data_IF_845979524489
#
_entry.id   IF_845979524489
#
_cell.length_a   1.000
_cell.length_b   1.000
_cell.length_c   1.000
_cell.angle_alpha   90.00
_cell.angle_beta   90.00
_cell.angle_gamma   90.00
#
_symmetry.space_group_name_H-M   'P 1'
#
loop_
_entity.id
_entity.type
_entity.pdbx_description
1 polymer ?
#
# COMPACT_ATOMS: atom_id res chain seq x y z
N UNK A 1 -2.42 -2.45 -12.63
CA UNK A 1 -2.48 -2.55 -11.25
C UNK A 1 -2.38 -3.75 -11.17
N UNK A 2 -1.62 -4.27 -9.72
CA UNK A 2 -1.47 -5.32 -9.22
C UNK A 2 -1.83 -4.69 -7.80
N UNK A 3 -2.39 -4.95 -6.91
CA UNK A 3 -2.34 -4.80 -5.08
C UNK A 3 -1.79 -5.70 -4.16
N UNK A 4 -0.77 -6.02 -3.60
CA UNK A 4 -0.36 -7.25 -2.51
C UNK A 4 -0.08 -6.59 -1.21
N UNK A 5 0.19 -7.10 -0.04
CA UNK A 5 0.67 -6.83 1.18
C UNK A 5 2.11 -6.34 1.41
N UNK A 6 2.71 -5.47 1.68
CA UNK A 6 3.85 -5.59 1.69
C UNK A 6 4.13 -6.38 2.47
N UNK A 7 5.42 -6.86 2.66
CA UNK A 7 6.40 -8.26 2.93
C UNK A 7 7.11 -7.75 4.71
N UNK A 8 7.36 -6.38 4.40
CA UNK A 8 7.95 -6.26 5.59
C UNK A 8 6.64 -4.92 6.01
N UNK A 9 5.89 -4.58 6.44
CA UNK A 9 4.90 -3.63 6.29
C UNK A 9 5.32 -2.58 7.53
N UNK A 10 4.85 -1.19 7.28
CA UNK A 10 5.23 -0.42 8.29
C UNK A 10 4.23 -0.77 9.37
N UNK A 11 2.75 -0.89 8.92
CA UNK A 11 1.72 -1.64 9.51
C UNK A 11 1.15 -2.12 9.50
N UNK A 12 0.15 -3.36 10.00
CA UNK A 12 -0.54 -4.04 9.63
C UNK A 12 -1.45 -4.14 8.74
N UNK A 13 -1.71 -4.33 7.54
CA UNK A 13 -2.70 -3.81 6.20
C UNK A 13 -1.57 -2.80 5.41
N UNK A 14 -0.90 -2.39 5.26
CA UNK A 14 0.22 -1.62 4.43
C UNK A 14 0.34 -2.73 3.19
N UNK A 15 -0.18 -1.86 2.42
CA UNK A 15 -0.57 -2.66 0.78
C UNK A 15 -0.03 -1.64 -0.39
N UNK A 16 0.26 -2.30 -1.24
CA UNK A 16 1.69 -2.03 -2.53
C UNK A 16 0.31 -2.52 -3.32
N UNK A 17 0.40 -0.61 -4.04
CA UNK A 17 -0.18 -0.47 -5.53
C UNK A 17 1.13 -0.41 -6.28
N UNK A 18 1.22 -1.61 -7.59
CA UNK A 18 2.28 -0.97 -8.76
C UNK A 18 1.59 -1.58 -9.95
N UNK A 19 1.84 -0.76 -10.75
CA UNK A 19 2.15 -0.57 -12.33
C UNK A 19 2.65 -2.44 -12.92
N UNK A 20 1.75 -2.70 -14.29
CA UNK A 20 2.47 -3.96 -14.56
C UNK A 20 3.70 -3.27 -15.76
N UNK A 21 3.73 -1.98 -16.07
CA UNK A 21 4.51 -1.61 -16.96
C UNK A 21 6.17 -1.61 -15.65
N UNK A 22 7.01 -1.86 -16.11
CA UNK A 22 8.31 -1.59 -15.31
C UNK A 22 8.81 0.01 -15.92
N UNK A 23 8.70 0.71 -14.90
CA UNK A 23 9.00 2.16 -14.77
C UNK A 23 9.30 2.34 -13.36
N UNK A 24 10.65 2.68 -13.67
CA UNK A 24 11.01 3.16 -12.25
C UNK A 24 10.14 4.45 -11.25
N UNK A 25 10.98 5.45 -11.65
CA UNK A 25 9.80 6.71 -11.22
C UNK A 25 8.76 6.97 -11.44
N UNK A 26 7.76 6.80 -10.68
CA UNK A 26 6.12 7.41 -10.37
C UNK A 26 5.59 8.50 -11.32
N UNK A 27 6.75 9.70 -11.71
CA UNK A 27 6.73 11.02 -12.33
C UNK A 27 7.29 10.38 -13.77
N UNK A 28 7.47 9.16 -14.16
CA UNK A 28 8.50 8.72 -15.62
C UNK A 28 6.88 8.38 -16.34
N UNK A 29 5.86 7.69 -15.13
CA UNK A 29 4.96 7.18 -15.64
C UNK A 29 3.36 7.64 -16.76
N UNK A 30 3.44 7.40 -17.54
CA UNK A 30 2.60 8.31 -18.41
C UNK A 30 0.99 8.84 -17.67
N UNK A 31 0.45 9.88 -18.08
CA UNK A 31 -0.45 10.43 -17.45
C UNK A 31 -1.76 9.84 -17.23
N UNK A 32 -1.85 8.66 -17.77
CA UNK A 32 -3.13 7.75 -17.72
C UNK A 32 -2.99 6.98 -16.88
N UNK A 33 -1.10 6.49 -16.89
CA UNK A 33 -1.05 5.38 -15.46
C UNK A 33 -0.99 6.49 -14.21
N UNK A 34 -0.61 7.65 -14.64
CA UNK A 34 -1.02 8.79 -13.18
C UNK A 34 -2.55 9.09 -12.24
N UNK A 35 -2.87 8.67 -13.20
CA UNK A 35 -4.65 8.70 -13.23
C UNK A 35 -5.25 7.66 -12.94
N UNK A 36 -4.79 6.48 -13.86
CA UNK A 36 -5.41 5.33 -13.18
C UNK A 36 -4.71 4.44 -11.51
N UNK A 37 -3.71 5.37 -11.51
CA UNK A 37 -3.62 4.46 -10.50
C UNK A 37 -3.98 4.75 -8.58
N UNK A 38 -4.45 5.99 -9.02
CA UNK A 38 -4.97 6.60 -8.13
C UNK A 38 -6.69 6.08 -7.84
N UNK A 39 -7.17 5.95 -9.12
CA UNK A 39 -8.71 5.38 -9.30
C UNK A 39 -8.81 3.77 -8.57
N UNK A 40 -7.82 3.44 -9.46
CA UNK A 40 -7.26 1.94 -8.75
C UNK A 40 -6.94 1.91 -7.26
N UNK A 41 -6.52 2.79 -6.89
CA UNK A 41 -5.87 2.88 -5.35
C UNK A 41 -7.45 2.95 -4.22
N UNK A 42 -8.38 3.84 -4.73
CA UNK A 42 -9.29 3.97 -3.81
C UNK A 42 -10.49 3.28 -2.95
N UNK A 43 -10.39 2.46 -4.29
CA UNK A 43 -11.69 1.02 -3.30
C UNK A 43 -10.76 0.06 -2.68
N UNK A 44 -9.37 0.10 -3.00
CA UNK A 44 -8.53 -0.77 -1.73
C UNK A 44 -8.18 0.03 -0.32
N UNK A 45 -8.31 0.99 -0.49
CA UNK A 45 -7.84 2.15 0.73
C UNK A 45 -9.52 2.21 1.76
N UNK A 46 -10.15 1.92 0.69
CA UNK A 46 -11.35 2.10 1.54
C UNK A 46 -11.81 0.42 2.35
N UNK A 47 -11.17 -0.55 1.43
CA UNK A 47 -11.01 -1.77 1.93
C UNK A 47 -10.46 -1.91 3.66
N UNK A 48 -8.87 -1.24 3.09
CA UNK A 48 -8.04 -1.36 4.27
C UNK A 48 -8.90 -0.45 5.85
N UNK A 49 -9.58 0.75 5.07
CA UNK A 49 -10.10 1.38 6.44
C UNK A 49 -11.08 0.53 7.04
N UNK A 50 -11.70 -0.35 6.63
CA UNK A 50 -12.95 -1.52 6.90
C UNK A 50 -12.26 -2.17 7.45
N UNK A 51 -11.44 -3.32 7.19
CA UNK A 51 -10.80 -3.86 7.49
C UNK A 51 -9.51 -3.95 8.77
N UNK A 52 -8.88 -2.90 8.86
CA UNK A 52 -8.00 -2.63 9.89
C UNK A 52 -8.43 -1.17 10.74
N UNK A 53 -8.34 -1.43 12.11
CA UNK A 53 -8.98 -0.50 12.74
C UNK A 53 -8.25 0.49 12.60
N UNK A 54 -8.32 1.86 12.23
CA UNK A 54 -7.57 2.97 11.86
C UNK A 54 -8.25 4.35 11.57
N UNK A 55 -7.64 5.20 11.70
CA UNK A 55 -8.21 6.85 11.65
C UNK A 55 -8.32 7.19 9.62
N UNK A 56 -7.84 6.63 9.34
CA UNK A 56 -7.64 6.76 7.73
C UNK A 56 -6.74 5.37 6.93
N UNK A 57 -6.82 5.29 5.40
CA UNK A 57 -5.59 5.25 5.14
C UNK A 57 -4.96 6.20 4.51
N UNK A 58 -3.53 6.47 4.70
CA UNK A 58 -2.63 7.29 3.54
C UNK A 58 -2.02 6.44 2.48
N UNK A 59 -1.78 7.62 1.83
CA UNK A 59 -0.85 7.36 0.60
C UNK A 59 0.75 8.08 0.82
N UNK A 60 1.76 7.30 0.37
CA UNK A 60 3.25 7.37 0.07
C UNK A 60 3.68 7.02 -1.43
N UNK A 61 4.93 7.92 -1.75
CA UNK A 61 5.16 7.21 -3.13
C UNK A 61 7.30 7.58 -2.74
N UNK A 62 7.70 6.42 -2.37
CA UNK A 62 8.98 6.63 -2.26
C UNK A 62 10.37 6.76 -2.78
N UNK A 63 10.27 5.07 -3.23
CA UNK A 63 10.76 4.86 -4.23
C UNK A 63 12.79 4.58 -4.33
N UNK A 64 13.06 4.28 -2.98
CA UNK A 64 14.37 4.04 -2.83
C UNK A 64 15.18 2.98 -2.55
N UNK A 65 13.92 1.65 -2.01
CA UNK A 65 14.42 0.63 -1.75
C UNK A 65 14.17 -0.50 -3.10
N UNK A 66 12.93 -0.38 -3.97
CA UNK A 66 12.57 -0.84 -5.08
C UNK A 66 12.70 -0.04 -5.88
N UNK A 67 13.45 -0.24 -7.54
CA UNK A 67 13.50 0.75 -8.29
C UNK A 67 12.78 0.05 -9.79
N UNK A 68 10.89 0.38 -9.40
CA UNK A 68 9.74 0.11 -9.67
C UNK A 68 8.60 1.15 -9.03
N UNK A 69 8.15 1.76 -9.57
CA UNK A 69 7.13 2.69 -9.41
C UNK A 69 5.61 2.35 -8.42
N UNK A 70 5.72 2.36 -7.29
CA UNK A 70 4.67 1.88 -6.55
C UNK A 70 4.19 3.16 -5.71
N UNK A 71 2.95 3.16 -4.90
CA UNK A 71 2.06 3.70 -4.22
C UNK A 71 1.84 2.96 -2.82
N UNK A 72 1.90 3.39 -1.79
CA UNK A 72 1.64 2.66 -0.22
C UNK A 72 0.40 2.92 -0.01
N UNK A 73 -0.36 2.37 0.38
CA UNK A 73 -1.30 2.38 0.93
C UNK A 73 -1.37 2.01 2.31
N UNK A 74 -1.39 2.79 3.44
CA UNK A 74 -1.33 2.35 4.74
C UNK A 74 -2.36 2.75 5.54
N UNK A 75 -2.84 1.82 6.30
CA UNK A 75 -3.69 2.24 7.29
C UNK A 75 -3.16 3.24 8.56
N UNK A 76 -3.55 4.27 8.78
CA UNK A 76 -2.41 4.94 9.72
C UNK A 76 -3.23 5.87 10.84
N UNK A 77 -2.79 5.89 12.25
CA UNK A 77 -3.57 6.58 13.43
C UNK A 77 -2.55 7.47 13.70
N UNK A 78 -1.35 7.88 13.36
CA UNK A 78 -0.71 9.07 13.34
C UNK A 78 0.60 9.31 12.31
N UNK A 79 0.87 10.75 12.18
CA UNK A 79 2.06 10.97 10.59
C UNK A 79 3.33 9.56 11.11
N UNK A 80 3.42 9.46 11.62
CA UNK A 80 4.40 8.43 12.19
C UNK A 80 4.32 7.30 12.03
N UNK A 81 2.99 6.34 11.86
CA UNK A 81 3.05 5.25 10.96
C UNK A 81 3.57 5.33 9.71
N UNK A 82 3.26 6.76 9.00
CA UNK A 82 4.07 6.63 7.46
C UNK A 82 5.64 6.86 7.53
N UNK A 83 6.30 7.11 8.83
CA UNK A 83 7.70 6.95 8.67
C UNK A 83 8.82 5.99 8.50
N UNK A 84 9.36 5.76 7.27
CA UNK A 84 9.86 4.91 6.60
C UNK A 84 11.20 4.47 7.75
N UNK A 85 11.52 5.49 7.98
CA UNK A 85 12.77 5.24 8.66
C UNK A 85 13.06 4.42 9.90
N UNK A 86 11.85 3.95 10.53
CA UNK A 86 11.53 2.47 12.04
C UNK A 86 11.60 1.49 11.25
N UNK A 87 12.24 0.94 12.63
CA UNK A 87 11.94 -0.81 12.10
C UNK A 87 10.71 -1.18 11.71
N UNK A 88 10.52 -1.96 10.37
CA UNK A 88 9.40 -2.59 9.87
C UNK A 88 9.14 -3.83 10.15
N UNK A 89 7.72 -3.84 10.46
CA UNK A 89 7.51 -5.22 11.73
C UNK A 89 7.90 -6.34 10.82
N UNK A 90 7.60 -7.37 11.22
CA UNK A 90 7.96 -8.61 11.11
C UNK A 90 6.36 -9.51 11.50
N UNK A 91 5.56 -10.09 10.63
CA UNK A 91 4.49 -10.71 10.71
C UNK A 91 3.73 -12.02 10.32
N UNK A 92 3.81 -12.96 11.25
CA UNK A 92 3.69 -14.12 10.69
C UNK A 92 2.95 -14.60 9.22
N UNK A 93 3.29 -15.46 8.37
CA UNK A 93 2.49 -15.54 7.07
C UNK A 93 1.06 -15.88 6.97
N UNK A 94 0.62 -16.61 8.30
CA UNK A 94 -0.68 -17.19 8.69
C UNK A 94 -1.68 -15.61 8.97
N UNK A 95 -0.62 -14.41 9.80
CA UNK A 95 -1.31 -13.31 9.96
C UNK A 95 -1.59 -12.38 8.68
N UNK A 96 -0.06 -12.69 8.12
CA UNK A 96 -0.39 -11.77 6.69
C UNK A 96 -1.70 -12.10 5.59
N UNK A 97 -2.11 -13.79 5.61
CA UNK A 97 -3.02 -13.94 4.94
C UNK A 97 -4.36 -13.96 5.28
N UNK A 98 -4.95 -14.00 7.06
CA UNK A 98 -5.54 -13.42 7.10
C UNK A 98 -6.56 -12.03 6.83
N UNK A 99 -5.31 -10.76 7.05
CA UNK A 99 -5.13 -9.44 6.77
C UNK A 99 -5.50 -9.52 5.74
N UNK A 100 -4.63 -10.46 4.59
CA UNK A 100 -5.38 -10.46 3.66
C UNK A 100 -6.44 -10.49 2.89
N UNK A 101 -7.32 -11.68 3.43
CA UNK A 101 -8.48 -11.81 3.28
C UNK A 101 -9.66 -11.37 3.59
N UNK A 102 -9.08 -10.46 4.76
CA UNK A 102 -10.18 -9.62 5.47
C UNK A 102 -10.17 -8.13 4.44
N UNK A 103 -9.16 -7.92 4.21
CA UNK A 103 -9.16 -6.75 2.70
C UNK A 103 -9.80 -7.23 1.54
N UNK A 104 -9.66 -8.43 1.25
CA UNK A 104 -10.09 -8.52 -0.07
C UNK A 104 -11.81 -8.94 -0.09
N UNK A 105 -12.38 -9.75 1.70
CA UNK A 105 -13.67 -9.11 1.85
C UNK A 105 -14.34 -7.98 2.06
N UNK A 106 -13.81 -6.85 1.81
CA UNK A 106 -14.02 -5.35 2.22
C UNK A 106 -13.86 -4.63 1.04
N UNK A 107 -13.23 -4.87 0.15
CA UNK A 107 -13.40 -4.69 -1.52
C UNK A 107 -15.15 -4.48 -1.98
#
# INVERSE_FOLDING_TARGET
FIAFLDVAPLVKGHVLVVPKTEIDKIFDLPDEYLAAMLTFAKPIAKAIEKAIDCNRCGISVIGLEVPHAHMHLVPINSADDLNFTRAKLSVPREEMELIMQTIVEAL
#
